data_IF_122609682012
#
_entry.id   IF_122609682012
#
_cell.length_a   1.000
_cell.length_b   1.000
_cell.length_c   1.000
_cell.angle_alpha   90.00
_cell.angle_beta   90.00
_cell.angle_gamma   90.00
#
_symmetry.space_group_name_H-M   'P 1'
#
loop_
_entity.id
_entity.type
_entity.pdbx_description
1 polymer ?
#
# COMPACT_ATOMS: atom_id res chain seq x y z
N UNK A 1 20.69 26.39 6.75
CA UNK A 1 20.50 26.63 4.71
C UNK A 1 19.87 25.57 4.78
N UNK A 2 18.95 24.35 5.10
CA UNK A 2 18.67 23.40 4.05
C UNK A 2 17.20 23.83 3.29
N UNK A 3 16.88 23.89 2.07
CA UNK A 3 16.10 23.04 1.12
C UNK A 3 14.47 23.38 1.49
N UNK A 4 14.29 24.28 2.03
CA UNK A 4 12.94 24.96 1.98
C UNK A 4 12.22 25.45 0.39
N UNK A 5 12.47 23.84 -0.93
CA UNK A 5 12.67 24.25 -2.30
C UNK A 5 11.94 23.49 -3.12
N UNK A 6 11.12 22.00 -2.17
CA UNK A 6 10.66 20.85 -2.93
C UNK A 6 9.24 21.50 -2.96
N UNK A 7 8.72 22.46 -3.57
CA UNK A 7 7.06 22.22 -3.83
C UNK A 7 6.93 20.86 -4.18
N UNK A 8 5.79 20.31 -3.30
CA UNK A 8 5.54 18.82 -3.55
C UNK A 8 4.87 18.54 -4.92
N UNK A 9 5.51 18.00 -5.82
CA UNK A 9 5.23 17.90 -7.13
C UNK A 9 3.74 16.87 -6.94
N UNK A 10 3.06 17.79 -7.27
CA UNK A 10 1.29 16.95 -7.40
C UNK A 10 1.32 15.39 -8.14
N UNK A 11 1.44 14.04 -7.23
CA UNK A 11 1.99 13.07 -7.09
C UNK A 11 0.79 13.61 -8.49
N UNK A 12 1.23 12.83 -9.51
CA UNK A 12 -0.22 12.58 -11.06
C UNK A 12 -0.55 11.46 -10.77
N UNK A 13 -2.08 11.46 -10.39
CA UNK A 13 -2.20 10.26 -9.91
C UNK A 13 -2.09 8.67 -10.67
N UNK A 14 -1.02 8.29 -9.94
CA UNK A 14 -0.04 6.86 -10.33
C UNK A 14 -1.10 6.04 -11.00
N UNK A 15 -2.36 5.82 -10.81
CA UNK A 15 -3.69 4.93 -11.38
C UNK A 15 -4.73 5.50 -11.98
N UNK A 16 -5.04 4.45 -12.79
CA UNK A 16 -6.15 4.98 -13.60
C UNK A 16 -7.07 4.98 -12.65
N UNK A 17 -8.67 4.90 -13.38
CA UNK A 17 -10.12 4.89 -12.60
C UNK A 17 -10.06 3.30 -12.46
N UNK A 18 -9.80 2.62 -13.48
CA UNK A 18 -9.73 0.68 -13.67
C UNK A 18 -9.13 0.07 -11.88
N UNK A 19 -8.08 0.80 -12.05
CA UNK A 19 -7.22 -0.20 -11.43
C UNK A 19 -7.78 0.65 -9.63
N UNK A 20 -8.34 2.05 -9.63
CA UNK A 20 -8.73 2.58 -7.71
C UNK A 20 -9.63 1.34 -8.00
N UNK A 21 -10.49 1.10 -8.71
CA UNK A 21 -12.04 0.73 -8.30
C UNK A 21 -11.59 -1.18 -7.69
N UNK A 22 -10.65 -1.30 -8.68
CA UNK A 22 -9.68 -2.96 -8.54
C UNK A 22 -9.36 -2.96 -6.46
N UNK A 23 -8.10 -1.81 -6.76
CA UNK A 23 -8.03 -2.17 -5.05
C UNK A 23 -8.88 -1.63 -4.64
N UNK A 24 -9.84 -1.05 -4.55
CA UNK A 24 -11.11 -0.25 -3.51
C UNK A 24 -12.20 -1.88 -3.26
N UNK A 25 -11.91 -2.62 -4.39
CA UNK A 25 -12.87 -3.89 -4.02
C UNK A 25 -11.89 -5.33 -3.51
N UNK A 26 -10.53 -5.06 -3.40
CA UNK A 26 -9.15 -5.93 -2.89
C UNK A 26 -9.79 -5.93 -1.18
N UNK A 27 -10.09 -7.88 -0.96
CA UNK A 27 -10.39 -8.24 -0.16
C UNK A 27 -9.65 -8.83 0.69
N UNK A 28 -8.92 -9.27 0.08
CA UNK A 28 -7.51 -10.51 0.61
C UNK A 28 -6.02 -10.16 -0.21
N UNK A 29 -4.98 -10.01 0.52
CA UNK A 29 -4.06 -10.00 -0.67
C UNK A 29 -3.42 -11.41 0.17
N UNK A 30 -2.69 -12.61 -0.29
CA UNK A 30 -1.66 -13.37 -0.48
C UNK A 30 -0.39 -13.63 -0.93
N UNK A 31 0.38 -13.55 -0.08
CA UNK A 31 1.59 -13.14 -0.32
C UNK A 31 2.34 -14.97 0.00
N UNK A 32 3.22 -15.02 -1.16
CA UNK A 32 3.83 -16.19 -0.82
C UNK A 32 5.31 -16.05 -1.15
N UNK A 33 5.86 -16.85 -0.21
CA UNK A 33 7.46 -17.21 0.28
C UNK A 33 7.89 -15.67 1.46
N UNK A 34 6.98 -15.81 2.26
CA UNK A 34 7.15 -14.13 2.73
C UNK A 34 8.72 -14.37 3.70
N UNK A 35 8.75 -15.58 3.73
CA UNK A 35 10.67 -16.05 4.53
C UNK A 35 11.79 -15.15 3.49
N UNK A 36 11.02 -14.92 2.10
CA UNK A 36 11.75 -13.84 0.98
C UNK A 36 11.73 -12.40 1.04
N UNK A 37 10.84 -12.15 1.93
CA UNK A 37 10.63 -10.87 1.49
C UNK A 37 10.70 -9.62 2.72
N UNK A 38 11.09 -8.83 2.47
CA UNK A 38 12.13 -8.20 3.49
C UNK A 38 11.03 -6.99 4.14
N UNK A 39 10.99 -6.91 5.58
CA UNK A 39 10.20 -6.64 6.48
C UNK A 39 9.38 -4.80 6.09
N UNK A 40 10.57 -4.46 5.33
CA UNK A 40 10.11 -2.78 4.88
C UNK A 40 9.20 -3.00 3.72
N UNK A 41 8.84 -3.83 2.45
CA UNK A 41 8.08 -4.22 1.61
C UNK A 41 6.59 -4.46 2.80
N UNK A 42 6.28 -5.00 3.71
CA UNK A 42 5.07 -4.85 4.57
C UNK A 42 4.57 -3.70 5.04
N UNK A 43 5.50 -2.96 5.15
CA UNK A 43 5.37 -1.64 5.63
C UNK A 43 4.73 -0.63 4.76
N UNK A 44 5.18 -0.98 3.67
CA UNK A 44 5.42 -0.13 2.44
C UNK A 44 3.65 -0.63 2.15
N UNK A 45 3.21 -1.62 1.88
CA UNK A 45 2.16 -2.15 1.61
C UNK A 45 0.81 -1.91 2.49
N UNK A 46 1.13 -1.96 3.79
CA UNK A 46 0.43 -1.12 4.86
C UNK A 46 -0.01 0.01 4.89
N UNK A 47 1.39 0.87 4.29
CA UNK A 47 0.85 2.56 4.16
C UNK A 47 0.10 2.46 2.98
N UNK A 48 0.20 1.98 1.90
CA UNK A 48 -0.02 2.08 0.74
C UNK A 48 -1.80 1.69 0.64
N UNK A 49 -2.07 0.52 1.31
CA UNK A 49 -3.47 0.08 1.06
C UNK A 49 -4.40 1.08 2.29
N UNK A 50 -3.76 1.65 3.08
CA UNK A 50 -4.40 2.43 4.49
C UNK A 50 -5.02 3.62 3.37
N UNK A 51 -3.92 4.15 2.98
CA UNK A 51 -4.33 5.22 1.45
C UNK A 51 -5.30 5.39 0.83
N UNK A 52 -5.05 4.04 -0.01
CA UNK A 52 -5.91 3.66 -1.03
C UNK A 52 -7.26 3.31 -0.78
N UNK A 53 -7.29 2.79 0.34
CA UNK A 53 -8.58 2.02 0.82
C UNK A 53 -9.72 3.37 2.01
N UNK A 54 -9.08 4.48 2.07
CA UNK A 54 -9.38 5.86 3.04
C UNK A 54 -9.51 5.13 4.57
N UNK A 55 -9.01 4.00 5.31
CA UNK A 55 -8.95 3.31 6.01
C UNK A 55 -7.62 3.17 6.97
N UNK A 56 -7.42 4.54 7.55
CA UNK A 56 -5.49 4.74 8.04
C UNK A 56 -5.60 4.17 9.38
N UNK A 57 -7.18 3.82 10.27
CA UNK A 57 -7.01 3.10 11.43
C UNK A 57 -6.14 1.47 11.50
N UNK A 58 -6.52 0.98 10.03
CA UNK A 58 -6.68 -0.29 10.22
C UNK A 58 -5.88 -1.12 9.36
N UNK A 59 -5.01 -1.56 10.38
CA UNK A 59 -3.69 -2.43 9.56
C UNK A 59 -4.29 -3.13 8.60
N UNK A 60 -3.16 -2.94 7.14
CA UNK A 60 -3.69 -3.20 5.85
C UNK A 60 -4.70 -2.21 5.12
N UNK A 61 -5.32 -1.13 5.53
CA UNK A 61 -6.64 -0.63 5.25
C UNK A 61 -7.81 -2.07 5.28
N UNK A 62 -7.91 -2.52 6.35
CA UNK A 62 -9.23 -3.38 6.47
C UNK A 62 -8.96 -4.55 5.53
N UNK A 63 -8.07 -4.62 4.42
CA UNK A 63 -7.64 -5.69 4.06
C UNK A 63 -7.15 -6.88 4.60
N UNK A 64 -8.13 -7.97 4.26
CA UNK A 64 -6.96 -9.65 4.95
C UNK A 64 -5.93 -9.68 4.22
N UNK A 65 -4.99 -10.49 5.02
CA UNK A 65 -3.89 -10.66 4.39
C UNK A 65 -4.00 -12.45 5.35
N UNK A 66 -3.30 -13.30 3.99
CA UNK A 66 -2.44 -15.07 4.10
C UNK A 66 -1.00 -14.70 4.00
N UNK A 67 -0.42 -14.68 4.63
CA UNK A 67 1.30 -14.92 4.60
C UNK A 67 1.58 -16.79 4.12
N UNK A 68 2.34 -16.79 3.26
CA UNK A 68 2.62 -18.33 3.14
C UNK A 68 3.83 -18.07 2.85
N UNK A 69 4.71 -18.79 3.25
CA UNK A 69 6.63 -19.32 3.47
C UNK A 69 6.54 -20.56 3.92
N UNK A 70 8.38 -20.86 4.10
CA UNK A 70 8.62 -21.74 4.90
C UNK A 70 9.88 -20.80 5.76
#
# INVERSE_FOLDING_TARGET
>A
MFGWGVKPKKRKPTMNLEQRERIAQLRLLIIDEISTTDVQFLGMIDSELRTRKNEQDKIFGGVAFLLVGD
#
